data_IF_714916752432
#
_entry.id   IF_714916752432
#
_cell.length_a   1.000
_cell.length_b   1.000
_cell.length_c   1.000
_cell.angle_alpha   90.00
_cell.angle_beta   90.00
_cell.angle_gamma   90.00
#
_symmetry.space_group_name_H-M   'P 1'
#
loop_
_entity.id
_entity.type
_entity.pdbx_description
1 polymer ?
#
# COMPACT_ATOMS: atom_id res chain seq x y z
N UNK A 1 -11.81 -20.81 -0.15
CA UNK A 1 -10.07 -20.68 -0.37
C UNK A 1 -9.52 -19.05 0.11
N UNK A 2 -9.01 -19.24 1.08
CA UNK A 2 -8.41 -18.23 1.17
C UNK A 2 -7.26 -18.06 -0.24
N UNK A 3 -6.99 -16.65 0.07
CA UNK A 3 -5.98 -16.17 -1.55
C UNK A 3 -4.81 -15.49 -0.90
N UNK A 4 -4.55 -14.84 0.44
CA UNK A 4 -3.82 -14.79 0.88
C UNK A 4 -4.01 -13.88 2.17
N UNK A 5 -3.52 -13.93 3.03
CA UNK A 5 -3.90 -14.09 4.61
C UNK A 5 -2.62 -13.30 5.24
N UNK A 6 -3.08 -12.90 6.36
CA UNK A 6 -2.89 -12.23 7.76
C UNK A 6 -3.58 -12.10 8.65
N UNK A 7 -2.75 -12.09 9.27
CA UNK A 7 -2.99 -12.42 11.38
C UNK A 7 -2.50 -10.74 11.96
N UNK A 8 -3.11 -10.61 12.89
CA UNK A 8 -2.55 -9.56 13.90
C UNK A 8 -2.96 -10.05 15.91
N UNK A 9 -2.17 -9.97 16.44
CA UNK A 9 -2.38 -10.34 18.05
C UNK A 9 -1.76 -9.26 18.87
N UNK A 10 -3.01 -8.51 19.77
CA UNK A 10 -2.26 -7.27 20.41
C UNK A 10 -2.66 -8.56 21.49
N UNK A 11 -1.73 -8.72 22.70
CA UNK A 11 -1.45 -9.30 23.76
C UNK A 11 -2.18 -8.56 24.90
N UNK A 12 -2.57 -9.32 25.97
CA UNK A 12 -3.29 -8.73 27.24
C UNK A 12 -2.40 -7.41 27.84
N UNK A 13 -0.87 -7.73 27.90
CA UNK A 13 0.24 -7.23 28.81
C UNK A 13 1.10 -6.34 27.76
N UNK A 14 0.30 -6.19 26.49
CA UNK A 14 1.48 -5.61 25.12
C UNK A 14 1.26 -4.01 26.04
N UNK A 15 2.24 -2.98 25.53
CA UNK A 15 1.97 -1.86 25.92
C UNK A 15 1.16 -1.21 24.53
N UNK A 16 0.03 -0.75 25.01
CA UNK A 16 -0.87 0.44 24.46
C UNK A 16 -1.06 -0.72 23.25
N UNK A 17 -0.70 -0.11 21.96
CA UNK A 17 -0.97 -0.47 20.31
C UNK A 17 -0.16 -1.49 20.15
N UNK A 18 1.14 -2.17 20.86
CA UNK A 18 1.87 -2.77 20.04
C UNK A 18 1.04 -3.93 19.65
N UNK A 19 1.10 -4.08 18.22
CA UNK A 19 0.36 -5.45 17.61
C UNK A 19 1.56 -6.34 16.85
N UNK A 20 1.56 -7.64 17.07
CA UNK A 20 2.43 -8.43 16.24
C UNK A 20 1.60 -8.59 15.12
N UNK A 21 2.32 -8.61 14.01
CA UNK A 21 1.58 -9.39 12.82
C UNK A 21 2.43 -10.45 12.04
N UNK A 22 1.20 -10.51 11.35
CA UNK A 22 1.90 -12.18 10.72
C UNK A 22 1.56 -11.64 8.69
N UNK A 23 2.03 -11.41 8.23
CA UNK A 23 1.57 -11.04 6.47
C UNK A 23 2.48 -12.06 5.70
N UNK A 24 1.19 -13.00 5.16
CA UNK A 24 1.59 -13.99 4.60
C UNK A 24 2.58 -14.93 5.43
N UNK A 25 4.44 -15.25 5.30
CA UNK A 25 5.06 -15.60 6.22
C UNK A 25 5.85 -14.63 7.13
N UNK A 26 5.73 -13.33 6.51
CA UNK A 26 6.08 -12.11 7.51
C UNK A 26 5.94 -11.81 8.62
N UNK A 27 6.63 -11.78 9.49
CA UNK A 27 6.72 -11.07 11.01
C UNK A 27 6.87 -9.56 10.67
N UNK A 28 6.06 -8.75 11.67
CA UNK A 28 5.88 -7.34 11.62
C UNK A 28 5.20 -7.06 12.90
N UNK A 29 5.96 -5.86 12.78
CA UNK A 29 5.16 -5.29 14.32
C UNK A 29 4.52 -3.65 13.56
N UNK A 30 3.04 -3.72 14.14
CA UNK A 30 2.12 -2.25 13.75
C UNK A 30 2.18 -1.74 15.28
N UNK A 31 2.08 -0.42 15.40
CA UNK A 31 1.33 0.31 16.37
C UNK A 31 0.91 1.96 15.96
N UNK A 32 0.60 2.68 16.81
CA UNK A 32 -0.27 3.89 16.58
C UNK A 32 0.93 4.99 16.79
N UNK A 33 0.82 6.45 15.77
CA UNK A 33 1.44 7.40 16.16
C UNK A 33 1.26 8.01 18.14
N UNK A 34 2.46 8.57 18.10
CA UNK A 34 2.25 9.12 19.73
C UNK A 34 0.96 9.89 19.81
N UNK A 35 0.48 10.84 19.02
CA UNK A 35 -0.83 11.77 18.73
C UNK A 35 -1.85 10.52 19.52
N UNK A 36 -2.02 9.70 19.25
CA UNK A 36 -2.96 8.71 18.92
C UNK A 36 -2.38 7.58 20.56
N UNK A 37 -1.59 7.93 20.86
CA UNK A 37 -1.36 7.00 22.42
C UNK A 37 -0.04 5.84 21.93
N UNK A 38 0.18 5.91 21.02
CA UNK A 38 1.37 4.62 20.90
C UNK A 38 2.60 5.05 20.82
N UNK A 39 3.25 4.43 20.47
CA UNK A 39 5.11 4.67 20.64
C UNK A 39 5.89 5.22 19.02
N UNK A 40 4.99 4.60 18.54
CA UNK A 40 5.94 4.08 16.70
C UNK A 40 6.92 3.30 16.86
N UNK A 41 6.33 2.27 17.82
CA UNK A 41 7.53 1.31 17.27
C UNK A 41 6.83 -0.10 16.02
N UNK A 42 6.61 1.07 15.00
CA UNK A 42 6.19 -0.02 13.70
C UNK A 42 5.00 1.23 13.33
N UNK A 43 5.03 0.71 11.58
CA UNK A 43 3.93 1.32 10.84
C UNK A 43 2.61 1.97 11.70
N UNK A 44 1.58 2.57 11.41
CA UNK A 44 0.33 3.18 11.90
C UNK A 44 -0.67 2.19 10.64
N UNK A 45 -1.50 1.72 10.89
CA UNK A 45 -2.47 0.90 9.93
C UNK A 45 -2.97 1.23 8.48
N UNK A 46 -3.35 2.54 8.81
CA UNK A 46 -2.85 3.74 7.56
C UNK A 46 -1.42 3.35 6.32
N UNK A 47 -0.97 3.69 7.55
CA UNK A 47 0.84 3.45 6.58
C UNK A 47 0.84 1.80 5.90
N UNK A 48 0.06 0.60 6.19
CA UNK A 48 0.45 -0.17 5.92
C UNK A 48 -0.35 -0.32 4.45
N UNK A 49 -1.67 0.33 4.47
CA UNK A 49 -2.38 0.52 3.55
C UNK A 49 -1.73 1.52 2.34
N UNK A 50 -1.25 2.40 2.21
CA UNK A 50 0.12 3.25 1.34
C UNK A 50 0.74 2.58 1.18
N UNK A 51 1.63 2.05 1.72
CA UNK A 51 2.94 0.51 1.46
C UNK A 51 2.04 -0.06 0.41
N UNK A 52 1.26 -0.76 1.05
CA UNK A 52 0.62 -1.43 0.06
C UNK A 52 0.82 -1.33 -1.67
N UNK A 53 -0.36 0.18 -1.37
CA UNK A 53 -0.70 0.74 -2.86
C UNK A 53 0.40 1.09 -3.60
N UNK A 54 1.74 1.43 -2.71
CA UNK A 54 3.01 1.61 -3.19
C UNK A 54 4.04 0.84 -3.96
N UNK A 55 3.87 -0.29 -3.25
CA UNK A 55 4.30 -1.66 -3.47
C UNK A 55 3.78 -1.72 -4.87
N UNK A 56 3.02 -1.82 -4.83
CA UNK A 56 1.97 -2.72 -5.78
C UNK A 56 1.80 -1.77 -6.76
N UNK A 57 2.12 -0.34 -6.63
CA UNK A 57 2.17 0.28 -8.50
C UNK A 57 4.13 0.24 -8.57
N UNK A 58 4.35 0.01 -7.95
CA UNK A 58 5.69 0.11 -8.38
C UNK A 58 6.39 -1.56 -8.76
N UNK A 59 6.00 -2.46 -8.59
CA UNK A 59 5.65 -3.81 -8.98
C UNK A 59 4.80 -4.01 -10.28
N UNK A 60 3.93 -3.44 -10.32
CA UNK A 60 2.94 -3.71 -11.91
C UNK A 60 3.53 -2.77 -12.62
N UNK A 61 4.10 -1.59 -12.35
CA UNK A 61 5.09 -1.10 -13.54
C UNK A 61 6.07 -1.68 -13.93
N UNK A 62 6.96 -2.12 -12.79
CA UNK A 62 8.06 -3.05 -13.42
C UNK A 62 7.97 -4.53 -14.25
N UNK A 63 6.92 -5.25 -13.75
CA UNK A 63 6.51 -6.19 -14.56
C UNK A 63 5.86 -6.08 -16.04
N UNK A 64 4.93 -4.61 -16.30
CA UNK A 64 4.62 -4.33 -17.60
C UNK A 64 5.67 -4.12 -18.09
N UNK A 65 6.97 -3.18 -18.14
CA UNK A 65 7.86 -3.00 -18.56
C UNK A 65 8.66 -4.39 -19.51
N UNK A 66 8.87 -5.44 -18.24
CA UNK A 66 9.84 -6.36 -18.56
C UNK A 66 8.80 -7.27 -19.70
N UNK A 67 7.48 -7.26 -19.52
CA UNK A 67 6.75 -7.98 -20.74
C UNK A 67 6.97 -7.27 -22.12
N UNK A 68 7.36 -6.36 -21.59
CA UNK A 68 7.08 -5.22 -23.24
C UNK A 68 8.84 -5.01 -23.53
N UNK A 69 9.69 -5.59 -23.06
CA UNK A 69 10.97 -5.75 -23.26
C UNK A 69 11.24 -4.01 -22.89
N UNK A 70 10.82 -3.30 -22.27
CA UNK A 70 11.63 -1.50 -22.23
C UNK A 70 12.28 -1.51 -21.25
N UNK A 71 13.19 -0.90 -21.13
CA UNK A 71 14.71 -0.90 -20.36
C UNK A 71 14.00 -0.75 -18.51
N UNK A 72 15.14 -1.45 -17.76
CA UNK A 72 14.40 -1.04 -16.40
C UNK A 72 14.66 0.10 -16.21
N UNK A 73 14.26 1.12 -15.59
CA UNK A 73 14.39 2.30 -15.23
C UNK A 73 14.07 2.28 -13.41
N UNK A 74 14.65 2.89 -12.58
CA UNK A 74 14.01 3.32 -11.43
C UNK A 74 12.83 3.73 -11.20
N UNK A 75 12.27 3.42 -10.34
CA UNK A 75 10.59 3.85 -9.99
C UNK A 75 10.16 4.29 -8.36
N UNK A 76 10.08 5.15 -8.77
CA UNK A 76 9.50 5.71 -7.04
C UNK A 76 8.47 6.05 -6.93
N UNK A 77 7.70 5.60 -5.53
CA UNK A 77 5.80 5.90 -5.57
C UNK A 77 5.63 6.60 -4.26
N UNK A 78 5.21 7.84 -4.21
CA UNK A 78 4.93 8.36 -3.18
C UNK A 78 3.33 7.99 -3.06
N UNK A 79 2.98 7.71 -1.99
CA UNK A 79 1.22 7.65 -1.46
C UNK A 79 1.23 8.59 -0.14
N UNK A 80 0.20 9.32 -0.32
CA UNK A 80 -0.27 10.51 0.75
C UNK A 80 -1.59 10.23 1.00
N UNK A 81 -2.17 10.09 2.40
CA UNK A 81 -3.68 10.26 2.56
C UNK A 81 -3.90 11.75 2.96
N UNK A 82 -4.82 12.22 1.88
CA UNK A 82 -5.13 13.59 2.59
C UNK A 82 -6.40 13.69 2.57
N UNK A 83 -7.10 14.70 3.39
CA UNK A 83 -8.81 15.35 3.59
C UNK A 83 -8.81 17.07 2.52
N UNK A 84 -9.91 16.76 2.03
CA UNK A 84 -10.77 17.91 1.39
C UNK A 84 -11.30 18.68 2.20
N UNK A 85 -12.07 19.93 1.44
CA UNK A 85 -12.02 20.75 3.09
C UNK A 85 -13.57 20.43 2.92
N UNK A 86 -14.23 19.37 2.33
CA UNK A 86 -15.36 18.51 3.10
C UNK A 86 -15.18 17.79 4.13
N UNK A 87 -13.52 17.42 4.36
CA UNK A 87 -13.32 15.92 4.98
C UNK A 87 -13.01 14.58 4.28
N UNK A 88 -13.69 15.01 3.00
CA UNK A 88 -13.72 13.23 2.11
C UNK A 88 -12.06 13.26 1.86
N UNK A 89 -11.46 12.16 2.60
CA UNK A 89 -10.44 11.37 2.19
C UNK A 89 -9.88 11.16 0.71
N UNK A 90 -9.06 10.70 0.61
CA UNK A 90 -8.79 10.60 -0.59
C UNK A 90 -6.53 10.06 -0.99
N UNK A 91 -6.46 9.25 -1.60
CA UNK A 91 -4.84 9.16 -1.45
C UNK A 91 -4.54 10.03 -3.06
N UNK A 92 -3.11 10.99 -3.01
CA UNK A 92 -2.08 11.12 -3.34
C UNK A 92 -1.08 10.52 -3.90
N UNK A 93 -1.20 10.14 -4.92
CA UNK A 93 0.32 9.23 -5.74
C UNK A 93 0.96 9.84 -6.64
N UNK A 94 1.99 9.87 -5.91
CA UNK A 94 3.17 10.63 -6.97
C UNK A 94 4.08 9.19 -7.65
N UNK A 95 4.51 9.10 -8.82
CA UNK A 95 5.18 7.91 -9.57
C UNK A 95 6.38 8.65 -10.48
N UNK A 96 7.51 8.80 -10.10
CA UNK A 96 9.05 9.33 -10.81
C UNK A 96 9.43 8.07 -11.61
N UNK A 97 9.41 8.40 -12.93
CA UNK A 97 10.20 7.14 -13.42
C UNK A 97 11.72 7.87 -14.28
N UNK A 98 12.51 7.46 -13.74
CA UNK A 98 14.08 7.67 -13.86
C UNK A 98 15.05 6.50 -14.50
N UNK A 99 15.19 7.05 -15.88
CA UNK A 99 15.46 6.30 -17.25
C UNK A 99 15.42 6.70 -18.35
N UNK A 100 15.73 5.81 -19.52
CA UNK A 100 15.49 6.03 -20.64
C UNK A 100 14.04 5.54 -21.35
N UNK A 101 12.80 6.31 -21.04
CA UNK A 101 11.32 6.47 -21.33
C UNK A 101 11.53 7.01 -22.15
N UNK A 102 10.88 6.51 -23.25
CA UNK A 102 9.71 8.16 -24.22
C UNK A 102 8.74 8.29 -23.63
N UNK A 103 8.14 9.59 -24.34
CA UNK A 103 6.86 9.87 -23.91
C UNK A 103 5.52 9.17 -23.88
N UNK A 104 5.69 8.43 -25.31
CA UNK A 104 4.39 6.98 -25.14
C UNK A 104 4.45 5.92 -24.44
N UNK A 105 5.58 5.46 -23.96
CA UNK A 105 5.69 4.46 -23.23
C UNK A 105 5.61 4.77 -21.57
N UNK A 106 5.86 6.41 -21.11
CA UNK A 106 5.41 6.95 -19.95
C UNK A 106 4.09 7.08 -19.66
N UNK A 107 3.54 7.54 -20.85
CA UNK A 107 1.96 7.93 -20.92
C UNK A 107 1.44 6.69 -20.35
N UNK A 108 2.05 5.50 -21.31
CA UNK A 108 0.95 4.19 -21.07
C UNK A 108 1.01 3.66 -19.92
N UNK A 109 2.45 3.61 -19.24
CA UNK A 109 2.88 3.92 -17.50
C UNK A 109 1.64 4.38 -16.14
N UNK A 110 1.55 5.57 -17.05
CA UNK A 110 0.17 6.47 -16.30
C UNK A 110 -0.75 5.78 -15.80
N UNK A 111 -1.30 5.33 -17.69
CA UNK A 111 -2.33 4.32 -17.68
C UNK A 111 -2.71 3.27 -17.11
N UNK A 112 -1.34 2.58 -16.66
CA UNK A 112 -1.50 1.24 -16.01
C UNK A 112 -1.71 1.49 -14.49
N UNK A 113 -0.79 2.64 -14.05
CA UNK A 113 -1.11 3.10 -12.39
C UNK A 113 -2.43 2.87 -12.47
N UNK A 114 -3.29 3.04 -13.02
CA UNK A 114 -4.80 3.41 -12.62
C UNK A 114 -5.71 1.73 -12.38
N UNK A 115 -4.97 0.86 -13.09
CA UNK A 115 -4.95 -0.16 -13.36
C UNK A 115 -4.56 -1.51 -12.55
N UNK A 116 -3.29 -1.45 -11.50
CA UNK A 116 -3.15 -1.87 -10.98
C UNK A 116 -4.43 -2.70 -9.64
N UNK A 117 -3.74 -4.16 -8.98
CA UNK A 117 -4.63 -4.51 -8.72
C UNK A 117 -5.45 -4.30 -7.25
N UNK A 118 -3.96 -3.46 -6.55
CA UNK A 118 -4.65 -2.83 -5.33
C UNK A 118 -5.28 -1.32 -5.14
N UNK A 119 -5.08 -0.69 -6.64
CA UNK A 119 -5.52 0.43 -6.80
C UNK A 119 -7.24 -0.15 -7.35
N UNK A 120 -7.22 -0.77 -7.83
CA UNK A 120 -8.67 -1.33 -8.06
C UNK A 120 -9.42 -1.84 -7.04
N UNK A 121 -8.61 -2.56 -6.00
CA UNK A 121 -9.03 -3.09 -4.64
C UNK A 121 -9.82 -1.86 -3.94
N UNK A 122 -8.76 -0.93 -3.94
CA UNK A 122 -8.92 0.19 -3.04
C UNK A 122 -10.19 1.30 -3.82
N UNK A 123 -10.50 1.67 -4.65
CA UNK A 123 -11.44 2.12 -5.30
C UNK A 123 -12.74 1.09 -5.29
N UNK A 124 -12.77 0.64 -5.35
CA UNK A 124 -13.90 -0.53 -5.62
C UNK A 124 -14.67 -0.59 -4.00
N UNK A 125 -13.75 -1.01 -3.02
CA UNK A 125 -14.11 -1.63 -1.77
C UNK A 125 -13.89 -3.09 -2.01
N UNK A 126 -14.68 -3.59 -0.94
CA UNK A 126 -14.76 -4.93 -0.82
C UNK A 126 -15.69 -5.31 0.57
N UNK A 127 -16.48 -6.43 0.27
CA UNK A 127 -16.78 -6.38 1.63
C UNK A 127 -16.09 -7.85 2.84
N UNK A 128 -16.92 -7.03 3.53
CA UNK A 128 -15.99 -7.82 5.03
C UNK A 128 -16.84 -8.83 5.70
N UNK A 129 -16.71 -9.92 6.09
CA UNK A 129 -17.27 -11.06 6.40
C UNK A 129 -16.41 -10.99 8.14
N UNK A 130 -17.56 -10.90 9.04
CA UNK A 130 -16.87 -10.73 10.37
C UNK A 130 -17.71 -11.80 11.30
N UNK A 131 -16.50 -12.79 11.90
CA UNK A 131 -16.83 -13.74 13.29
C UNK A 131 -16.17 -13.20 14.22
N UNK A 132 -17.35 -13.03 15.36
CA UNK A 132 -16.78 -12.66 16.59
C UNK A 132 -16.96 -14.17 17.33
N UNK A 133 -15.81 -14.84 18.03
CA UNK A 133 -15.71 -16.27 18.95
C UNK A 133 -15.44 -15.15 20.23
#
# INVERSE_FOLDING_TARGET
MSLIHAAATLAADAPNYVVQLQAGTHALTGDEAPREGGQDLGPAPYEFVLAGLAQCTAATLRMYMKRKAWPDVRIDVRTELHADREGLQYVRRVVTLDGPLDDAQRQRLAEICEKTPVTQFIKRGTRIETTLN
#
